data_IF_621112725743
#
_entry.id   IF_621112725743
#
_cell.length_a   1.000
_cell.length_b   1.000
_cell.length_c   1.000
_cell.angle_alpha   90.00
_cell.angle_beta   90.00
_cell.angle_gamma   90.00
#
_symmetry.space_group_name_H-M   'P 1'
#
loop_
_entity.id
_entity.type
_entity.pdbx_description
1 polymer ?
#
# COMPACT_ATOMS: atom_id res chain seq x y z
N UNK A 1 43.57 -1.32 34.27
CA UNK A 1 43.95 -0.80 32.74
C UNK A 1 43.02 -1.69 31.32
N UNK A 2 43.52 -3.79 31.79
CA UNK A 2 42.70 -4.13 31.12
C UNK A 2 41.13 -3.93 30.93
N UNK A 3 40.38 -4.34 32.54
CA UNK A 3 39.19 -4.46 32.51
C UNK A 3 38.52 -2.91 32.36
N UNK A 4 39.07 -2.09 32.11
CA UNK A 4 38.69 -0.41 31.88
C UNK A 4 38.46 -0.46 29.82
N UNK A 5 39.38 -1.40 29.56
CA UNK A 5 39.68 -1.26 28.15
C UNK A 5 38.47 -2.14 27.74
N UNK A 6 38.16 -3.25 28.27
CA UNK A 6 36.96 -4.18 27.70
C UNK A 6 35.86 -3.96 28.25
N UNK A 7 35.58 -3.01 29.23
CA UNK A 7 34.36 -2.30 29.54
C UNK A 7 34.06 -1.30 28.40
N UNK A 8 34.99 -0.23 28.15
CA UNK A 8 34.54 0.95 27.36
C UNK A 8 34.62 0.79 25.86
N UNK A 9 35.12 -0.44 25.48
CA UNK A 9 35.30 -1.74 24.20
C UNK A 9 33.12 -2.52 24.36
N UNK A 10 33.30 -3.03 25.11
CA UNK A 10 31.72 -3.40 25.02
C UNK A 10 30.49 -2.43 25.31
N UNK A 11 30.95 -1.14 25.82
CA UNK A 11 29.68 -0.09 25.96
C UNK A 11 29.68 0.69 24.43
N UNK A 12 30.66 0.61 23.77
CA UNK A 12 30.85 0.68 22.30
C UNK A 12 30.31 0.08 21.01
N UNK A 13 31.17 -1.11 21.32
CA UNK A 13 30.99 -2.48 20.33
C UNK A 13 29.33 -2.88 20.48
N UNK A 14 28.58 -2.56 21.71
CA UNK A 14 27.05 -3.01 21.67
C UNK A 14 26.52 -2.48 20.96
N UNK A 15 26.18 -1.01 21.11
CA UNK A 15 25.27 -0.36 20.45
C UNK A 15 25.11 -0.29 18.68
N UNK A 16 27.13 -0.36 18.35
CA UNK A 16 27.51 -0.36 17.07
C UNK A 16 26.80 -1.74 16.68
N UNK A 17 27.02 -2.86 16.94
CA UNK A 17 26.25 -3.89 16.44
C UNK A 17 24.94 -3.72 16.50
N UNK A 18 24.16 -3.79 17.40
CA UNK A 18 22.42 -3.12 17.42
C UNK A 18 22.40 -2.41 16.21
N UNK A 19 23.29 -1.24 16.04
CA UNK A 19 22.47 -0.04 15.14
C UNK A 19 23.08 -1.02 13.50
N UNK A 20 24.05 -1.30 13.09
CA UNK A 20 24.55 -2.11 11.99
C UNK A 20 23.59 -3.32 11.82
N UNK A 21 23.08 -4.32 12.41
CA UNK A 21 22.30 -5.12 12.27
C UNK A 21 21.08 -4.68 12.06
N UNK A 22 20.19 -3.34 12.52
CA UNK A 22 19.21 -2.79 12.74
C UNK A 22 19.32 -2.38 11.19
N UNK A 23 19.87 -1.31 11.04
CA UNK A 23 20.42 -0.99 9.24
C UNK A 23 20.40 -1.68 7.99
N UNK A 24 21.41 -3.18 8.55
CA UNK A 24 21.33 -4.25 7.41
C UNK A 24 19.40 -4.81 7.22
N UNK A 25 18.99 -5.08 8.28
CA UNK A 25 17.70 -5.85 8.48
C UNK A 25 16.79 -5.00 7.71
N UNK A 26 16.67 -3.70 8.03
CA UNK A 26 15.56 -2.80 7.92
C UNK A 26 16.06 -2.38 5.99
N UNK A 27 17.45 -2.26 5.89
CA UNK A 27 17.79 -2.04 4.02
C UNK A 27 17.11 -3.69 3.20
N UNK A 28 17.46 -4.85 3.89
CA UNK A 28 17.42 -5.88 3.28
C UNK A 28 15.46 -5.95 3.13
N UNK A 29 15.00 -5.34 4.14
CA UNK A 29 13.41 -5.70 3.81
C UNK A 29 12.91 -4.22 2.92
N UNK A 30 13.45 -3.26 2.73
CA UNK A 30 13.30 -2.37 1.51
C UNK A 30 13.29 -2.59 0.18
N UNK A 31 15.14 -3.65 0.16
CA UNK A 31 15.10 -4.13 -1.06
C UNK A 31 14.18 -5.42 -1.22
N UNK A 32 13.89 -6.06 -0.80
CA UNK A 32 13.12 -6.97 -1.00
C UNK A 32 11.30 -6.68 -1.76
N UNK A 33 10.87 -6.06 -0.73
CA UNK A 33 9.74 -5.16 -0.86
C UNK A 33 9.49 -4.23 -2.16
N UNK A 34 10.99 -3.42 -2.10
CA UNK A 34 11.26 -2.97 -3.68
C UNK A 34 10.83 -3.78 -5.17
N UNK A 35 11.76 -4.95 -4.91
CA UNK A 35 12.08 -6.09 -6.00
C UNK A 35 10.55 -6.46 -6.39
N UNK A 36 9.55 -7.27 -5.05
CA UNK A 36 8.36 -7.39 -5.32
C UNK A 36 7.36 -6.24 -5.85
N UNK A 37 7.32 -5.50 -5.27
CA UNK A 37 6.33 -3.61 -6.17
C UNK A 37 6.83 -3.89 -8.02
N UNK A 38 8.30 -3.96 -8.41
CA UNK A 38 8.47 -4.25 -9.47
C UNK A 38 8.44 -5.81 -10.21
N UNK A 39 8.09 -6.41 -9.76
CA UNK A 39 7.39 -7.86 -10.50
C UNK A 39 5.83 -7.92 -10.14
N UNK A 40 5.40 -6.86 -9.64
CA UNK A 40 4.13 -6.49 -9.28
C UNK A 40 2.97 -5.85 -10.47
N UNK A 41 3.89 -5.35 -11.44
CA UNK A 41 3.40 -4.14 -12.56
C UNK A 41 2.46 -4.88 -13.96
N UNK A 42 2.72 -5.91 -13.93
CA UNK A 42 1.94 -7.32 -14.93
C UNK A 42 0.79 -8.35 -14.47
N UNK A 43 0.09 -7.76 -14.25
CA UNK A 43 -1.39 -8.41 -14.44
C UNK A 43 -2.71 -7.42 -14.41
N UNK A 44 -3.12 -8.10 -15.25
CA UNK A 44 -4.19 -8.12 -16.04
C UNK A 44 -5.72 -8.55 -15.57
N UNK A 45 -6.64 -7.69 -15.12
CA UNK A 45 -7.69 -8.38 -14.77
C UNK A 45 -8.36 -9.39 -15.11
N UNK A 46 -8.89 -10.22 -14.43
CA UNK A 46 -9.67 -11.19 -14.53
C UNK A 46 -10.80 -11.01 -13.67
N UNK A 47 -11.81 -10.44 -14.28
CA UNK A 47 -13.42 -10.47 -13.76
C UNK A 47 -13.58 -9.83 -12.56
N UNK A 48 -14.90 -9.64 -12.70
CA UNK A 48 -15.56 -8.34 -11.97
C UNK A 48 -16.11 -8.48 -10.68
N UNK A 49 -15.74 -8.34 -9.80
CA UNK A 49 -16.08 -7.84 -8.60
C UNK A 49 -17.42 -6.59 -8.49
N UNK A 50 -18.49 -7.04 -9.36
CA UNK A 50 -19.53 -6.52 -8.95
C UNK A 50 -20.19 -7.04 -7.33
N UNK A 51 -20.55 -5.95 -6.27
CA UNK A 51 -21.10 -6.35 -4.88
C UNK A 51 -22.39 -6.90 -5.16
N UNK A 52 -22.67 -8.07 -5.12
CA UNK A 52 -23.62 -8.96 -5.01
C UNK A 52 -24.23 -8.81 -3.09
N UNK A 53 -25.53 -8.45 -3.19
CA UNK A 53 -26.19 -7.92 -1.70
C UNK A 53 -27.29 -8.77 -1.79
N UNK A 54 -27.59 -9.58 -0.87
CA UNK A 54 -29.17 -10.55 -0.39
C UNK A 54 -29.51 -9.73 0.36
N UNK A 55 -31.08 -9.60 0.61
CA UNK A 55 -32.21 -9.21 0.89
C UNK A 55 -32.92 -10.12 2.12
N UNK A 56 -32.89 -9.25 2.67
CA UNK A 56 -33.29 -10.43 4.32
C UNK A 56 -34.73 -10.33 3.78
N UNK A 57 -35.90 -9.92 3.03
CA UNK A 57 -37.26 -10.07 3.13
C UNK A 57 -37.70 -11.52 2.07
N UNK A 58 -37.17 -11.44 1.07
CA UNK A 58 -37.18 -12.67 0.09
C UNK A 58 -35.51 -13.00 -0.20
N UNK A 59 -34.92 -14.42 -0.59
CA UNK A 59 -33.79 -14.51 -0.88
C UNK A 59 -32.96 -13.85 -1.89
N UNK A 60 -33.70 -12.69 -2.49
CA UNK A 60 -33.42 -12.00 -3.66
C UNK A 60 -32.00 -11.72 -3.67
N UNK A 61 -31.28 -11.93 -4.97
CA UNK A 61 -30.36 -11.50 -4.91
C UNK A 61 -29.40 -10.18 -5.70
N UNK A 62 -29.93 -9.22 -5.39
CA UNK A 62 -29.73 -8.14 -5.97
C UNK A 62 -28.16 -7.68 -6.36
N UNK A 63 -27.34 -7.09 -7.59
CA UNK A 63 -26.58 -7.11 -8.31
C UNK A 63 -26.80 -5.74 -8.09
N UNK A 64 -25.30 -5.04 -7.33
CA UNK A 64 -24.92 -3.32 -6.89
C UNK A 64 -23.44 -2.60 -7.58
N UNK A 65 -23.24 -2.30 -8.43
CA UNK A 65 -22.24 -1.65 -8.60
C UNK A 65 -22.28 0.23 -9.45
N UNK A 66 -20.88 0.55 -9.21
CA UNK A 66 -21.06 1.85 -10.08
C UNK A 66 -21.25 1.72 -11.43
N UNK A 67 -21.91 2.96 -11.40
CA UNK A 67 -22.61 3.64 -12.68
C UNK A 67 -22.14 4.56 -12.87
N UNK A 68 -22.44 5.34 -14.43
CA UNK A 68 -22.26 6.97 -14.58
C UNK A 68 -23.38 7.74 -14.84
N UNK A 69 -23.76 8.86 -14.99
CA UNK A 69 -24.65 9.95 -14.88
C UNK A 69 -26.34 9.12 -15.30
N UNK A 70 -25.82 8.58 -16.55
CA UNK A 70 -26.67 7.84 -17.08
C UNK A 70 -27.50 6.83 -16.59
N UNK A 71 -26.49 6.23 -15.63
CA UNK A 71 -27.38 4.44 -15.14
C UNK A 71 -26.45 3.61 -15.82
N UNK A 72 -25.64 3.91 -16.67
CA UNK A 72 -24.75 2.78 -17.41
C UNK A 72 -23.72 1.96 -16.89
N UNK A 73 -23.20 0.84 -17.65
CA UNK A 73 -22.07 0.77 -16.74
C UNK A 73 -20.98 1.42 -17.04
N UNK A 74 -19.62 1.71 -16.34
CA UNK A 74 -18.52 2.39 -16.47
C UNK A 74 -17.49 1.59 -17.00
N UNK A 75 -17.54 2.00 -18.91
CA UNK A 75 -16.66 1.04 -19.61
C UNK A 75 -15.47 1.96 -20.30
N UNK A 76 -14.05 0.88 -19.99
CA UNK A 76 -13.08 1.64 -20.77
C UNK A 76 -12.85 1.43 -22.07
N UNK A 77 -13.10 2.60 -22.67
CA UNK A 77 -13.12 2.04 -24.73
C UNK A 77 -11.96 1.80 -24.68
N UNK A 78 -10.71 2.27 -24.18
CA UNK A 78 -9.20 1.52 -24.74
C UNK A 78 -8.91 0.35 -24.69
N UNK A 79 -9.63 -0.36 -23.47
CA UNK A 79 -9.55 -1.90 -22.82
C UNK A 79 -10.41 -2.48 -23.42
N UNK A 80 -11.64 -1.81 -23.54
CA UNK A 80 -12.87 -2.87 -23.98
C UNK A 80 -13.54 -3.40 -23.24
N UNK A 81 -13.52 -2.91 -21.64
CA UNK A 81 -14.16 -3.65 -20.52
C UNK A 81 -15.17 -2.95 -19.99
N UNK A 82 -15.99 -3.54 -19.07
CA UNK A 82 -16.86 -3.34 -18.01
C UNK A 82 -15.72 -2.82 -17.14
N UNK A 83 -15.42 -1.81 -16.80
CA UNK A 83 -14.99 -1.47 -15.28
C UNK A 83 -15.23 -1.82 -13.95
N UNK A 84 -14.38 -2.60 -13.47
CA UNK A 84 -15.03 -3.31 -11.86
C UNK A 84 -15.15 -2.02 -11.21
N UNK A 85 -15.64 -1.86 -9.97
CA UNK A 85 -15.89 -0.61 -8.79
C UNK A 85 -14.48 -0.41 -8.80
N UNK A 86 -13.71 0.99 -8.49
CA UNK A 86 -12.71 1.68 -8.21
C UNK A 86 -12.16 1.43 -9.06
N UNK A 87 -12.09 0.87 -10.47
CA UNK A 87 -10.88 0.72 -11.53
C UNK A 87 -10.97 2.34 -12.23
N UNK A 88 -9.94 1.81 -12.53
CA UNK A 88 -9.34 3.44 -13.40
C UNK A 88 -7.93 2.74 -14.18
N UNK A 89 -8.28 3.48 -15.72
CA UNK A 89 -7.36 3.35 -16.57
C UNK A 89 -6.11 3.93 -16.91
N UNK A 90 -4.95 3.56 -16.53
CA UNK A 90 -4.20 4.51 -16.18
C UNK A 90 -3.11 4.46 -18.04
N UNK A 91 -3.44 5.40 -18.52
CA UNK A 91 -2.04 5.72 -19.67
C UNK A 91 -0.98 5.80 -19.75
N UNK A 92 -0.47 5.47 -18.63
CA UNK A 92 1.34 5.49 -18.87
C UNK A 92 1.36 4.08 -18.31
N UNK A 93 0.31 3.26 -17.99
CA UNK A 93 0.50 1.29 -18.08
C UNK A 93 -0.29 1.14 -19.28
N UNK A 94 -1.32 1.80 -19.70
CA UNK A 94 -2.16 1.50 -20.87
C UNK A 94 -2.86 -0.06 -20.92
N UNK A 95 -3.26 0.16 -19.15
CA UNK A 95 -4.17 -1.13 -18.77
C UNK A 95 -5.46 -0.44 -17.92
N UNK A 96 -6.02 -0.81 -17.37
CA UNK A 96 -6.94 -0.89 -15.69
C UNK A 96 -6.65 -1.52 -15.04
N UNK A 97 -6.41 -0.61 -13.87
CA UNK A 97 -5.93 -0.95 -12.38
C UNK A 97 -7.29 -0.78 -11.24
N UNK A 98 -7.19 -2.27 -10.94
CA UNK A 98 -8.03 -2.66 -9.64
C UNK A 98 -8.37 -1.31 -9.06
N UNK A 99 -8.85 -1.23 -7.92
CA UNK A 99 -8.54 -0.31 -7.09
C UNK A 99 -7.43 0.97 -6.59
N UNK A 100 -7.55 1.40 -8.34
CA UNK A 100 -6.21 2.38 -8.62
C UNK A 100 -6.00 3.43 -7.49
N UNK A 101 -5.21 3.21 -7.16
CA UNK A 101 -4.48 4.19 -6.48
C UNK A 101 -3.85 5.66 -7.20
N UNK A 102 -2.48 5.31 -7.41
CA UNK A 102 -1.79 6.03 -8.46
C UNK A 102 -0.74 5.60 -9.15
N UNK A 103 -0.51 6.35 -10.44
CA UNK A 103 0.74 6.12 -10.94
C UNK A 103 1.69 6.99 -10.62
N UNK A 104 2.94 5.81 -10.13
CA UNK A 104 4.29 6.24 -9.35
C UNK A 104 5.08 6.45 -9.95
N UNK A 105 6.20 7.33 -10.48
CA UNK A 105 6.89 6.61 -11.11
C UNK A 105 8.01 6.56 -10.35
N UNK A 106 8.57 6.90 -9.27
CA UNK A 106 9.44 5.97 -8.18
C UNK A 106 9.40 4.29 -8.24
N UNK A 107 8.34 3.76 -8.45
CA UNK A 107 8.53 2.69 -8.39
C UNK A 107 8.25 2.02 -9.97
N UNK A 108 7.63 3.04 -11.15
CA UNK A 108 7.92 2.45 -12.28
C UNK A 108 6.63 1.94 -13.22
N UNK A 109 5.30 2.02 -12.11
CA UNK A 109 4.09 1.79 -12.56
C UNK A 109 2.85 2.09 -11.53
N UNK A 110 2.06 1.53 -11.43
CA UNK A 110 1.08 1.72 -10.91
C UNK A 110 0.54 1.13 -9.34
N UNK A 111 -0.05 2.01 -8.22
CA UNK A 111 -0.09 1.30 -7.04
C UNK A 111 -1.79 0.88 -7.36
N UNK A 112 -2.27 -0.09 -7.16
CA UNK A 112 -3.71 -0.72 -7.10
C UNK A 112 -3.51 -1.78 -5.92
N UNK A 113 -4.97 -2.66 -6.31
CA UNK A 113 -5.54 -3.50 -5.14
C UNK A 113 -4.19 -4.34 -4.90
N UNK A 114 -3.53 -5.03 -6.17
CA UNK A 114 -3.06 -6.14 -5.94
C UNK A 114 -1.48 -5.78 -5.21
N UNK A 115 -0.89 -4.27 -4.96
CA UNK A 115 0.39 -4.29 -4.88
C UNK A 115 0.29 -2.97 -3.81
N UNK A 116 -1.05 -2.67 -3.23
CA UNK A 116 -1.63 -1.65 -2.07
C UNK A 116 -0.36 -2.02 -0.73
N UNK A 117 -0.98 -3.10 -0.44
CA UNK A 117 0.22 -3.55 0.47
C UNK A 117 1.55 -3.75 0.72
N UNK A 118 2.47 -4.14 -0.65
CA UNK A 118 3.62 -3.56 -0.57
C UNK A 118 4.40 -2.22 -0.74
N UNK A 119 3.15 -1.49 -1.63
CA UNK A 119 3.88 0.20 -1.56
C UNK A 119 3.62 0.71 -0.29
N UNK A 120 2.43 0.23 0.22
CA UNK A 120 2.70 1.10 2.36
C UNK A 120 3.65 0.63 2.53
N UNK A 121 3.97 -1.22 2.70
CA UNK A 121 5.18 -1.34 3.46
C UNK A 121 6.86 -1.01 2.71
N UNK A 122 7.03 -0.42 1.39
CA UNK A 122 8.03 -0.01 1.03
C UNK A 122 7.96 1.53 1.75
N UNK A 123 6.87 2.42 1.72
CA UNK A 123 6.72 3.37 2.03
C UNK A 123 6.90 4.06 3.82
N UNK A 124 6.68 2.91 4.38
CA UNK A 124 6.60 2.60 5.82
C UNK A 124 8.34 2.34 6.28
N UNK A 125 9.04 1.28 5.47
CA UNK A 125 10.44 1.18 6.08
C UNK A 125 11.40 1.91 5.55
N UNK A 126 11.08 2.40 4.03
CA UNK A 126 11.43 3.70 3.87
C UNK A 126 11.52 4.83 4.71
N UNK A 127 10.52 5.49 5.25
CA UNK A 127 10.48 6.33 6.50
C UNK A 127 11.16 6.14 7.99
N UNK A 128 10.83 4.87 8.15
CA UNK A 128 11.18 3.99 9.40
C UNK A 128 12.71 4.59 9.11
N UNK A 129 13.83 3.93 8.01
CA UNK A 129 15.42 4.02 7.83
C UNK A 129 15.64 5.71 7.53
N UNK A 130 14.75 6.24 6.95
CA UNK A 130 15.19 7.70 7.02
C UNK A 130 15.57 8.20 8.25
N UNK A 131 14.41 8.16 9.32
CA UNK A 131 13.87 8.45 10.76
C UNK A 131 15.64 7.95 11.74
N UNK A 132 15.69 6.61 10.79
CA UNK A 132 16.68 5.96 11.53
C UNK A 132 18.19 6.13 10.97
N UNK A 133 18.54 6.74 10.41
CA UNK A 133 19.68 7.36 9.93
C UNK A 133 20.11 8.49 10.29
N UNK A 134 18.87 9.39 10.31
CA UNK A 134 18.93 10.75 10.93
C UNK A 134 19.32 10.56 12.45
N UNK A 135 18.78 9.68 13.09
CA UNK A 135 18.87 9.44 14.49
C UNK A 135 20.43 9.05 14.60
N UNK A 136 20.81 8.14 14.42
CA UNK A 136 22.65 7.85 14.07
C UNK A 136 23.43 9.29 13.97
N UNK A 137 23.14 9.63 13.08
CA UNK A 137 23.91 10.95 12.38
C UNK A 137 24.04 12.10 13.58
N UNK A 138 22.68 12.36 13.98
CA UNK A 138 22.38 13.41 15.08
C UNK A 138 23.23 13.71 16.61
N UNK A 139 23.23 12.34 16.95
CA UNK A 139 24.27 12.64 18.11
C UNK A 139 25.96 13.09 17.98
N UNK A 140 26.86 12.16 16.98
CA UNK A 140 28.13 12.22 16.26
C UNK A 140 28.24 14.21 16.07
N UNK A 141 27.22 14.81 15.13
CA UNK A 141 27.57 16.10 14.37
C UNK A 141 26.92 17.15 16.00
N UNK A 142 26.02 16.70 16.44
CA UNK A 142 26.02 17.76 17.82
C UNK A 142 26.89 18.20 18.30
N UNK A 143 27.47 16.95 18.86
CA UNK A 143 28.94 16.84 19.64
C UNK A 143 30.23 17.52 19.13
N UNK A 144 30.58 17.00 17.85
CA UNK A 144 31.21 17.46 16.97
C UNK A 144 30.93 19.33 16.81
N UNK A 145 30.16 19.82 16.87
CA UNK A 145 29.73 21.18 16.56
C UNK A 145 30.16 21.79 17.81
N UNK A 146 29.30 21.03 19.06
CA UNK A 146 29.35 21.77 20.51
C UNK A 146 31.38 21.97 20.94
N UNK A 147 32.10 20.70 20.23
CA UNK A 147 33.66 21.08 20.71
C UNK A 147 34.35 21.74 19.43
N UNK A 148 33.44 22.62 18.73
CA UNK A 148 34.20 23.48 17.70
C UNK A 148 34.75 22.84 16.75
N UNK A 149 34.68 21.60 16.37
CA UNK A 149 35.21 21.06 15.44
C UNK A 149 35.39 21.86 14.01
N UNK A 150 36.41 21.93 13.28
CA UNK A 150 36.42 22.47 11.92
C UNK A 150 35.61 21.67 11.09
N UNK A 151 34.51 22.09 9.97
CA UNK A 151 34.13 21.39 8.94
C UNK A 151 35.38 20.99 7.65
N UNK A 152 35.63 20.10 7.54
CA UNK A 152 36.31 18.92 6.44
C UNK A 152 35.78 19.32 5.30
N UNK A 153 36.11 19.97 3.95
CA UNK A 153 35.79 19.60 2.56
C UNK A 153 36.35 18.49 1.95
N UNK A 154 37.19 17.90 2.63
CA UNK A 154 37.41 16.12 2.23
C UNK A 154 36.34 15.68 1.71
N UNK A 155 36.09 15.51 0.26
CA UNK A 155 35.26 14.85 0.12
C UNK A 155 35.59 13.60 0.43
N UNK A 156 35.61 12.63 0.58
CA UNK A 156 36.09 11.46 1.73
C UNK A 156 36.26 10.25 0.56
N UNK A 157 36.72 10.26 -0.68
CA UNK A 157 36.87 9.43 -1.87
C UNK A 157 36.95 7.78 -0.86
N UNK A 158 36.89 7.72 0.14
CA UNK A 158 36.70 6.51 0.63
C UNK A 158 35.31 6.29 1.07
N UNK A 159 34.34 7.21 1.71
CA UNK A 159 33.30 7.09 1.64
C UNK A 159 32.42 7.12 0.22
N UNK A 160 32.43 7.67 -0.85
CA UNK A 160 32.79 7.19 -2.03
C UNK A 160 32.67 5.90 -2.55
N UNK A 161 33.73 5.10 -2.50
CA UNK A 161 34.49 4.03 -2.67
C UNK A 161 33.55 2.89 -1.82
N UNK A 162 33.46 3.20 -0.40
CA UNK A 162 32.59 2.98 0.73
C UNK A 162 31.34 2.46 -0.49
N UNK A 163 30.42 3.58 -0.81
CA UNK A 163 28.66 3.57 -1.10
C UNK A 163 29.05 3.07 -2.42
N UNK A 164 29.73 3.00 -3.42
CA UNK A 164 30.27 2.12 -4.50
C UNK A 164 30.64 0.62 -4.55
N UNK A 165 31.27 0.50 -2.89
CA UNK A 165 31.72 -0.80 -2.83
C UNK A 165 30.33 -1.34 -2.59
N UNK A 166 29.50 -0.49 -1.79
CA UNK A 166 28.21 -1.16 -0.86
C UNK A 166 27.33 -1.62 -2.14
N UNK A 167 27.33 -0.42 -3.47
CA UNK A 167 26.05 -0.56 -4.27
C UNK A 167 26.74 -2.11 -4.87
N UNK A 168 28.04 -1.59 -5.01
CA UNK A 168 28.82 -3.21 -6.21
C UNK A 168 28.26 -4.45 -5.17
N UNK A 169 28.15 -4.38 -3.82
CA UNK A 169 28.22 -5.64 -2.87
C UNK A 169 27.01 -5.97 -2.99
N UNK A 170 25.87 -4.82 -2.70
CA UNK A 170 25.13 -5.56 -2.98
C UNK A 170 23.89 -5.64 -4.34
N UNK A 171 25.06 -5.64 -5.32
CA UNK A 171 24.96 -5.78 -6.79
C UNK A 171 25.20 -7.70 -7.19
N UNK A 172 26.22 -7.73 -6.71
CA UNK A 172 26.52 -8.90 -6.10
C UNK A 172 26.23 -9.81 -5.24
N UNK A 173 25.48 -9.47 -4.15
CA UNK A 173 25.29 -10.18 -3.18
C UNK A 173 23.81 -10.41 -3.48
N UNK A 174 23.15 -10.24 -4.82
CA UNK A 174 21.95 -10.89 -5.24
C UNK A 174 22.39 -12.04 -6.09
N UNK A 175 23.84 -12.63 -6.35
CA UNK A 175 24.22 -13.41 -7.05
C UNK A 175 25.37 -14.69 -6.13
N UNK A 176 24.49 -14.44 -4.92
CA UNK A 176 26.01 -15.28 -4.00
C UNK A 176 25.42 -14.94 -2.36
N UNK A 177 24.31 -15.37 -2.37
CA UNK A 177 23.78 -15.00 -0.78
C UNK A 177 23.47 -16.11 -0.07
N UNK A 178 24.89 -16.81 0.26
CA UNK A 178 25.36 -18.28 0.58
C UNK A 178 26.44 -18.21 1.96
N UNK A 179 26.90 -16.55 2.55
CA UNK A 179 28.04 -17.06 3.49
C UNK A 179 28.60 -15.44 4.01
N UNK A 180 27.85 -16.25 5.68
CA UNK A 180 28.28 -14.97 6.29
C UNK A 180 29.55 -14.91 6.91
N UNK A 181 30.42 -13.47 6.36
CA UNK A 181 31.49 -13.36 7.92
C UNK A 181 32.10 -11.63 7.81
N UNK A 182 31.85 -10.88 6.44
CA UNK A 182 33.22 -9.56 5.92
C UNK A 182 32.13 -8.19 6.67
N UNK A 183 31.57 -8.19 7.58
CA UNK A 183 31.16 -6.99 7.86
C UNK A 183 31.57 -6.63 9.02
N UNK A 184 32.24 -6.85 10.04
CA UNK A 184 32.73 -6.60 11.31
C UNK A 184 33.97 -5.50 10.87
N UNK A 185 34.80 -5.34 9.98
CA UNK A 185 35.43 -3.71 9.67
C UNK A 185 34.88 -2.85 9.51
N UNK A 186 33.54 -3.02 8.66
CA UNK A 186 32.92 -1.78 8.86
C UNK A 186 32.03 -0.85 9.53
N UNK A 187 32.01 -1.80 10.71
CA UNK A 187 32.05 -1.37 11.76
C UNK A 187 32.71 -0.74 12.54
N UNK A 188 33.68 -1.49 12.80
CA UNK A 188 35.13 -0.67 13.55
C UNK A 188 35.77 0.15 13.05
N UNK A 189 36.42 0.20 11.61
CA UNK A 189 36.57 1.48 10.54
C UNK A 189 35.68 3.00 11.15
N UNK A 190 34.63 3.04 11.01
CA UNK A 190 33.31 4.04 11.71
C UNK A 190 33.98 4.68 13.09
N UNK A 191 34.39 3.64 13.89
CA UNK A 191 34.37 4.26 15.50
C UNK A 191 35.81 4.37 15.85
N UNK A 192 36.83 5.27 15.09
CA UNK A 192 37.83 6.13 15.54
C UNK A 192 37.21 7.13 16.18
N UNK A 193 36.15 7.26 16.57
CA UNK A 193 34.85 8.55 16.84
C UNK A 193 36.21 9.88 17.66
N UNK A 194 37.07 9.24 18.26
CA UNK A 194 37.26 10.37 19.62
C UNK A 194 38.74 10.75 19.03
N UNK A 195 39.23 10.68 17.58
CA UNK A 195 40.62 11.02 16.88
C UNK A 195 40.23 11.80 15.76
N UNK A 196 38.75 12.25 15.32
CA UNK A 196 38.28 13.06 14.40
C UNK A 196 38.51 14.57 14.86
N UNK A 197 39.84 15.14 14.25
CA UNK A 197 40.21 16.72 14.73
C UNK A 197 38.85 17.57 13.58
N UNK A 198 37.45 17.27 12.39
CA UNK A 198 37.34 17.62 11.47
C UNK A 198 35.76 17.05 12.12
N UNK A 199 34.81 17.61 11.25
CA UNK A 199 33.75 17.13 10.68
C UNK A 199 33.41 17.26 9.10
N UNK A 200 33.30 15.90 8.54
CA UNK A 200 33.67 15.77 7.05
C UNK A 200 32.34 16.31 6.85
N UNK A 201 32.10 17.03 5.74
CA UNK A 201 30.80 17.29 4.71
C UNK A 201 29.92 16.67 4.37
N UNK A 202 30.03 15.37 3.98
CA UNK A 202 29.26 14.25 4.19
C UNK A 202 28.29 13.81 5.17
N UNK A 203 28.62 13.97 6.20
CA UNK A 203 28.01 13.75 7.68
C UNK A 203 26.74 14.81 7.37
N UNK A 204 27.03 16.57 7.08
CA UNK A 204 26.45 17.18 7.35
C UNK A 204 25.55 17.31 6.08
N UNK A 205 25.67 16.89 4.82
CA UNK A 205 24.98 16.88 3.58
C UNK A 205 23.77 15.25 3.65
N UNK A 206 24.54 14.79 4.91
CA UNK A 206 23.69 13.16 5.04
C UNK A 206 22.39 13.61 6.26
N UNK A 207 22.65 14.16 6.90
CA UNK A 207 21.81 15.41 7.86
C UNK A 207 20.75 15.54 7.04
N UNK A 208 20.98 16.51 6.39
CA UNK A 208 20.58 17.83 5.77
C UNK A 208 19.07 16.70 4.74
N UNK A 209 19.87 15.59 3.84
CA UNK A 209 19.14 15.36 3.13
C UNK A 209 18.30 13.93 3.88
N UNK A 210 18.52 13.55 4.87
CA UNK A 210 18.15 12.93 5.92
C UNK A 210 16.73 13.96 6.48
N UNK A 211 16.95 14.70 6.92
CA UNK A 211 15.79 15.87 7.36
C UNK A 211 14.66 15.91 6.23
N UNK A 212 15.33 16.52 5.20
CA UNK A 212 14.50 16.34 4.30
C UNK A 212 13.25 15.40 3.15
N UNK A 213 14.25 13.97 3.41
CA UNK A 213 13.33 12.58 3.56
C UNK A 213 12.37 12.20 4.44
N UNK A 214 13.08 12.14 5.52
CA UNK A 214 12.29 12.00 6.38
C UNK A 214 10.48 12.76 6.84
N UNK A 215 10.79 13.81 6.81
CA UNK A 215 9.76 14.95 7.20
C UNK A 215 8.61 14.43 5.82
N UNK A 216 9.52 14.47 4.60
CA UNK A 216 8.37 14.50 3.32
C UNK A 216 8.07 12.77 2.97
N UNK A 217 8.57 11.37 3.50
CA UNK A 217 8.07 10.21 3.72
C UNK A 217 7.74 10.08 4.54
N UNK A 218 7.58 11.02 5.97
CA UNK A 218 6.81 10.98 7.40
C UNK A 218 5.69 11.35 6.80
N UNK A 219 5.35 12.31 6.34
CA UNK A 219 3.52 12.94 5.52
C UNK A 219 3.25 12.05 4.48
N UNK A 220 4.35 11.64 4.06
CA UNK A 220 3.03 10.85 2.77
C UNK A 220 2.96 9.46 3.17
N UNK A 221 3.76 8.93 4.22
CA UNK A 221 3.48 7.99 4.47
C UNK A 221 2.20 7.85 5.48
N UNK A 222 1.83 8.55 6.34
CA UNK A 222 0.70 9.65 7.29
C UNK A 222 -0.65 9.33 6.51
N UNK A 223 -0.47 10.38 5.02
CA UNK A 223 -1.26 10.48 3.96
C UNK A 223 -1.91 9.13 3.71
N UNK A 224 -1.18 7.82 3.03
CA UNK A 224 -1.61 7.07 3.05
C UNK A 224 -1.96 6.10 4.02
N UNK A 225 -1.28 6.01 5.16
CA UNK A 225 -1.95 5.53 6.45
C UNK A 225 -3.32 5.75 6.64
N UNK A 226 -3.77 6.97 6.69
CA UNK A 226 -4.95 7.85 6.87
C UNK A 226 -5.90 7.06 5.47
N UNK A 227 -5.92 7.17 4.32
CA UNK A 227 -6.41 6.70 2.87
C UNK A 227 -6.80 5.26 3.53
N UNK A 228 -5.86 4.82 4.32
CA UNK A 228 -6.45 3.01 4.00
C UNK A 228 -7.23 2.70 5.72
N UNK A 229 -7.00 3.81 6.59
CA UNK A 229 -7.78 3.59 7.36
C UNK A 229 -9.33 3.73 7.23
N UNK A 230 -9.49 5.22 6.02
CA UNK A 230 -10.74 5.37 5.66
C UNK A 230 -11.53 4.75 4.66
N UNK A 231 -10.69 3.70 3.61
CA UNK A 231 -10.42 2.56 2.69
C UNK A 231 -11.03 3.68 1.73
N UNK A 232 -10.19 4.82 1.50
CA UNK A 232 -10.13 5.63 0.69
C UNK A 232 -9.10 5.06 -0.83
N UNK A 233 -8.83 5.47 -2.00
CA UNK A 233 -7.59 5.64 -2.54
C UNK A 233 -7.41 6.80 -2.54
N UNK A 234 -6.48 7.73 -2.88
CA UNK A 234 -5.90 8.70 -3.26
C UNK A 234 -7.05 9.79 -4.50
N UNK A 235 -7.24 8.92 -5.80
CA UNK A 235 -8.24 9.05 -6.10
C UNK A 235 -9.43 9.43 -5.78
N UNK A 236 -10.13 8.81 -5.25
CA UNK A 236 -11.51 8.81 -4.48
C UNK A 236 -11.44 10.18 -2.77
N UNK A 237 -9.89 10.16 -3.24
CA UNK A 237 -10.42 11.52 -1.87
C UNK A 237 -10.07 12.94 -2.36
N UNK A 238 -9.79 12.74 -3.35
CA UNK A 238 -9.42 14.48 -4.38
C UNK A 238 -10.63 14.43 -5.40
N UNK A 239 -11.37 13.21 -5.72
CA UNK A 239 -12.70 13.04 -6.39
C UNK A 239 -13.68 13.94 -5.79
N UNK A 240 -14.16 15.01 -6.48
CA UNK A 240 -15.46 15.97 -6.02
C UNK A 240 -16.57 15.26 -6.58
N UNK A 241 -16.81 14.20 -7.80
CA UNK A 241 -17.60 13.87 -8.21
C UNK A 241 -18.68 12.79 -7.28
N UNK A 242 -19.93 12.49 -7.54
CA UNK A 242 -20.62 12.35 -7.08
C UNK A 242 -20.21 10.88 -7.19
N UNK A 243 -21.13 9.52 -6.23
CA UNK A 243 -21.37 7.99 -6.97
C UNK A 243 -22.81 8.02 -7.32
N UNK A 244 -22.81 7.44 -8.54
CA UNK A 244 -23.99 6.45 -8.58
C UNK A 244 -23.75 5.14 -8.89
N UNK A 245 -24.57 4.60 -8.39
CA UNK A 245 -24.97 3.08 -8.39
C UNK A 245 -25.82 2.46 -8.88
N UNK A 246 -26.11 1.49 -9.55
CA UNK A 246 -26.71 1.03 -10.43
C UNK A 246 -27.33 -0.52 -9.53
N UNK A 247 -28.41 -0.44 -8.76
CA UNK A 247 -29.20 -1.49 -8.48
C UNK A 247 -29.78 -2.48 -9.92
N UNK A 248 -29.58 -3.51 -9.90
CA UNK A 248 -30.25 -4.29 -10.82
C UNK A 248 -31.06 -5.84 -9.96
N UNK A 249 -32.07 -5.87 -10.37
CA UNK A 249 -32.67 -6.93 -9.89
C UNK A 249 -32.60 -7.78 -10.25
N UNK A 250 -33.59 -8.64 -9.57
CA UNK A 250 -33.49 -10.44 -10.60
C UNK A 250 -35.24 -10.20 -11.53
N UNK A 251 -35.43 -11.12 -12.71
CA UNK A 251 -35.87 -11.09 -13.33
C UNK A 251 -37.01 -12.15 -12.61
N UNK A 252 -38.21 -11.68 -12.36
CA UNK A 252 -38.99 -12.65 -12.28
C UNK A 252 -39.71 -13.78 -12.71
N UNK A 253 -39.34 -14.24 -14.03
CA UNK A 253 -39.45 -14.82 -14.76
C UNK A 253 -39.09 -16.50 -14.53
N UNK A 254 -38.33 -16.99 -13.50
CA UNK A 254 -38.01 -17.83 -13.56
C UNK A 254 -38.43 -18.98 -12.20
N UNK A 255 -39.34 -18.46 -11.52
CA UNK A 255 -40.31 -18.93 -10.13
C UNK A 255 -41.54 -19.40 -11.09
N UNK A 256 -41.24 -20.22 -12.27
CA UNK A 256 -41.71 -21.40 -12.42
C UNK A 256 -41.39 -22.54 -11.44
N UNK A 257 -42.20 -22.91 -10.58
CA UNK A 257 -42.25 -24.38 -9.71
C UNK A 257 -42.19 -25.44 -10.31
N UNK A 258 -41.21 -25.91 -10.71
CA UNK A 258 -41.14 -27.15 -11.31
C UNK A 258 -39.32 -27.54 -11.09
N UNK A 259 -39.42 -28.54 -10.12
CA UNK A 259 -38.03 -29.63 -9.23
C UNK A 259 -36.88 -29.33 -8.76
N UNK A 260 -36.75 -29.12 -7.50
CA UNK A 260 -35.39 -29.23 -6.59
C UNK A 260 -34.48 -30.86 -7.29
N UNK A 261 -33.81 -29.90 -8.12
CA UNK A 261 -32.37 -30.65 -7.71
C UNK A 261 -31.35 -29.92 -8.94
N UNK A 262 -29.98 -29.79 -8.55
CA UNK A 262 -28.90 -29.49 -9.35
C UNK A 262 -27.85 -27.64 -9.08
N UNK A 263 -27.21 -27.71 -7.87
CA UNK A 263 -26.04 -26.46 -7.11
C UNK A 263 -25.28 -26.90 -8.67
N UNK A 264 -25.06 -25.58 -9.86
CA UNK A 264 -23.93 -25.47 -10.43
C UNK A 264 -23.40 -23.96 -10.42
N UNK A 265 -22.25 -23.61 -10.24
CA UNK A 265 -21.74 -22.07 -10.96
C UNK A 265 -21.05 -21.82 -12.00
N UNK A 266 -21.51 -20.58 -12.57
CA UNK A 266 -21.09 -19.90 -13.38
C UNK A 266 -21.40 -19.98 -14.89
N UNK A 267 -21.69 -18.99 -15.80
CA UNK A 267 -21.26 -18.21 -16.80
C UNK A 267 -22.02 -16.91 -16.90
N UNK A 268 -20.80 -15.96 -17.23
CA UNK A 268 -21.15 -14.43 -17.43
C UNK A 268 -22.58 -14.75 -18.17
N UNK A 269 -23.55 -14.13 -17.86
CA UNK A 269 -24.61 -13.05 -18.46
C UNK A 269 -24.05 -12.51 -19.58
N UNK A 270 -24.00 -12.47 -20.40
CA UNK A 270 -23.84 -11.67 -22.00
C UNK A 270 -25.40 -11.60 -22.47
N UNK A 271 -25.51 -10.34 -22.23
CA UNK A 271 -26.39 -9.59 -22.87
C UNK A 271 -28.05 -10.29 -23.64
N UNK A 272 -28.92 -10.47 -23.10
CA UNK A 272 -30.41 -9.85 -23.53
C UNK A 272 -31.82 -10.44 -22.40
N UNK A 273 -31.85 -10.05 -21.51
CA UNK A 273 -32.91 -10.52 -20.77
C UNK A 273 -33.13 -8.56 -19.94
N UNK A 274 -34.20 -7.94 -19.97
CA UNK A 274 -34.89 -6.19 -19.66
C UNK A 274 -34.81 -6.57 -18.24
N UNK A 275 -33.79 -6.51 -17.83
CA UNK A 275 -33.10 -6.61 -16.26
C UNK A 275 -33.74 -5.08 -16.32
N UNK A 276 -34.73 -5.45 -15.13
CA UNK A 276 -35.34 -3.96 -14.59
C UNK A 276 -34.02 -3.24 -13.16
N UNK A 277 -33.84 -2.07 -13.30
CA UNK A 277 -32.66 -1.83 -12.97
C UNK A 277 -32.86 -0.20 -12.32
N UNK A 278 -32.45 0.11 -10.96
CA UNK A 278 -32.32 1.10 -10.91
C UNK A 278 -31.22 1.84 -10.53
N UNK A 279 -31.28 3.58 -10.42
CA UNK A 279 -29.79 4.21 -9.78
C UNK A 279 -30.21 5.10 -8.72
N UNK A 280 -29.25 5.04 -7.91
CA UNK A 280 -28.96 5.33 -6.75
C UNK A 280 -27.72 6.53 -6.58
N UNK A 281 -27.85 7.70 -5.77
CA UNK A 281 -27.31 9.13 -6.03
C UNK A 281 -26.01 9.18 -4.65
N UNK A 282 -25.22 8.73 -4.50
CA UNK A 282 -24.39 9.62 -3.03
C UNK A 282 -23.03 10.60 -3.34
N UNK A 283 -23.03 11.36 -2.46
CA UNK A 283 -22.53 12.30 -2.16
C UNK A 283 -20.40 11.76 -1.99
N UNK A 284 -19.94 12.83 -2.94
CA UNK A 284 -18.82 12.43 -2.80
C UNK A 284 -17.98 12.26 -1.26
N UNK A 285 -18.89 13.33 -0.65
CA UNK A 285 -18.17 13.33 1.29
C UNK A 285 -18.84 12.07 1.37
N UNK A 286 -19.66 11.27 1.03
CA UNK A 286 -20.26 10.13 1.76
C UNK A 286 -19.05 8.91 1.49
N UNK A 287 -18.81 8.02 2.73
CA UNK A 287 -18.05 7.21 2.45
C UNK A 287 -18.61 5.92 2.30
N UNK A 288 -18.58 5.86 1.14
CA UNK A 288 -18.82 4.14 0.58
C UNK A 288 -18.50 2.74 0.82
N UNK A 289 -17.05 3.10 0.80
CA UNK A 289 -16.52 1.76 1.45
C UNK A 289 -16.02 1.51 2.95
N UNK A 290 -16.21 2.74 3.73
CA UNK A 290 -15.61 2.90 5.72
C UNK A 290 -16.50 2.02 6.25
N UNK A 291 -15.71 0.84 6.19
CA UNK A 291 -16.60 -0.36 7.35
C UNK A 291 -15.85 -0.37 8.82
N UNK A 292 -15.04 0.68 9.21
CA UNK A 292 -14.37 0.99 10.35
C UNK A 292 -12.94 0.64 10.15
N UNK A 293 -12.17 1.32 11.12
CA UNK A 293 -10.42 1.44 10.65
C UNK A 293 -10.24 0.18 10.73
N UNK A 294 -10.62 -0.74 11.89
CA UNK A 294 -10.26 -2.19 11.65
C UNK A 294 -10.21 -2.91 10.67
N UNK A 295 -11.32 -2.89 10.05
CA UNK A 295 -11.98 -4.01 8.88
C UNK A 295 -11.20 -3.34 7.43
N UNK A 296 -11.31 -1.89 7.47
CA UNK A 296 -10.01 -1.02 6.47
C UNK A 296 -8.61 -1.11 6.01
N UNK A 297 -8.37 -1.59 7.43
CA UNK A 297 -6.85 -2.02 7.72
C UNK A 297 -6.68 -3.39 7.44
N UNK A 298 -7.32 -4.30 7.65
CA UNK A 298 -7.41 -5.43 7.64
C UNK A 298 -7.93 -5.28 6.14
N UNK A 299 -8.17 -5.06 4.98
CA UNK A 299 -8.97 -5.01 3.86
C UNK A 299 -6.72 -4.58 2.58
N UNK A 300 -6.84 -3.77 4.12
CA UNK A 300 -5.25 -4.03 3.37
C UNK A 300 -3.89 -4.72 3.77
N UNK A 301 -3.88 -4.83 4.89
CA UNK A 301 -2.67 -5.80 5.67
C UNK A 301 -3.15 -6.98 5.98
N UNK A 302 -4.63 -7.89 5.71
CA UNK A 302 -4.83 -8.83 6.13
C UNK A 302 -5.43 -9.18 7.67
N UNK A 303 -6.15 -9.89 7.60
CA UNK A 303 -6.93 -10.31 9.29
C UNK A 303 -5.83 -10.91 10.03
N UNK A 304 -5.18 -11.34 9.28
CA UNK A 304 -3.23 -11.49 10.74
C UNK A 304 -2.70 -10.89 10.82
N UNK A 305 -2.70 -10.70 12.39
CA UNK A 305 -1.68 -9.42 12.92
C UNK A 305 -0.14 -9.91 12.19
N UNK A 306 0.10 -11.17 12.25
CA UNK A 306 1.27 -11.10 12.56
C UNK A 306 2.12 -11.48 11.18
N UNK A 307 1.49 -11.39 9.88
CA UNK A 307 1.67 -11.23 8.10
C UNK A 307 1.29 -9.53 7.91
N UNK A 308 1.10 -8.59 9.09
CA UNK A 308 1.50 -7.33 8.47
C UNK A 308 2.16 -6.79 7.83
N UNK A 309 3.44 -6.98 8.15
CA UNK A 309 4.80 -6.53 8.47
C UNK A 309 5.67 -7.49 7.51
N UNK A 310 4.63 -8.51 6.74
CA UNK A 310 5.10 -9.50 5.97
C UNK A 310 4.77 -9.47 4.66
N UNK A 311 5.88 -9.75 3.48
CA UNK A 311 5.53 -9.84 2.51
C UNK A 311 4.55 -10.44 1.85
N UNK A 312 4.17 -11.08 2.34
CA UNK A 312 3.07 -12.67 2.05
C UNK A 312 1.81 -11.75 1.87
N UNK A 313 1.57 -11.95 0.90
CA UNK A 313 0.07 -11.89 0.64
C UNK A 313 -1.32 -12.02 1.67
N UNK A 314 -2.12 -10.83 2.00
CA UNK A 314 -2.65 -10.70 2.88
C UNK A 314 -3.92 -12.39 2.59
N UNK A 315 -4.11 -13.26 3.40
CA UNK A 315 -5.07 -14.23 3.35
C UNK A 315 -6.41 -13.68 2.96
N UNK A 316 -6.58 -13.74 1.79
CA UNK A 316 -8.21 -13.52 1.25
C UNK A 316 -8.15 -12.22 1.65
N UNK A 317 -8.11 -10.92 1.16
CA UNK A 317 -8.97 -9.57 1.07
C UNK A 317 -10.20 -10.40 1.12
N UNK A 318 -10.94 -9.75 2.17
CA UNK A 318 -12.94 -9.92 2.27
C UNK A 318 -12.97 -8.68 0.81
N UNK A 319 -14.12 -8.69 0.16
CA UNK A 319 -14.51 -8.11 -0.72
C UNK A 319 -14.63 -7.29 -0.52
N UNK A 320 -14.59 -5.80 -1.21
CA UNK A 320 -14.87 -4.11 -0.51
C UNK A 320 -16.32 -4.22 -0.57
N UNK A 321 -16.73 -4.64 0.49
CA UNK A 321 -18.22 -4.38 1.04
C UNK A 321 -18.65 -2.96 1.16
N UNK A 322 -19.93 -2.15 0.51
CA UNK A 322 -20.20 -1.09 1.04
C UNK A 322 -20.21 -1.30 3.08
N UNK A 323 -20.05 0.62 3.31
CA UNK A 323 -20.44 0.46 4.20
C UNK A 323 -21.61 0.00 4.89
N UNK A 324 -22.00 -0.09 6.24
CA UNK A 324 -23.08 -0.44 6.88
C UNK A 324 -24.50 0.66 7.00
N UNK A 325 -24.34 1.62 6.68
CA UNK A 325 -24.76 2.94 6.59
C UNK A 325 -25.14 3.22 4.92
N UNK A 326 -24.57 2.62 3.72
CA UNK A 326 -24.57 2.62 2.85
C UNK A 326 -25.40 1.50 1.98
N UNK A 327 -25.03 0.19 3.00
CA UNK A 327 -25.74 -0.97 2.53
C UNK A 327 -27.21 -0.89 3.36
N UNK A 328 -27.59 -0.37 4.36
CA UNK A 328 -28.96 -0.18 5.00
C UNK A 328 -29.85 0.83 4.08
N UNK A 329 -29.13 1.68 3.86
CA UNK A 329 -30.02 2.67 2.86
C UNK A 329 -30.31 1.85 1.38
N UNK A 330 -29.29 1.04 0.49
CA UNK A 330 -29.76 0.26 -0.81
C UNK A 330 -30.91 -0.73 -0.01
N UNK A 331 -30.45 -1.18 0.79
CA UNK A 331 -32.09 -2.47 0.79
C UNK A 331 -33.51 -1.86 1.49
N UNK A 332 -33.53 -0.50 2.04
CA UNK A 332 -34.51 0.62 2.23
C UNK A 332 -35.01 1.17 1.14
N UNK A 333 -33.92 1.19 0.29
CA UNK A 333 -34.66 1.78 -1.26
C UNK A 333 -35.20 0.29 -2.04
N UNK A 334 -34.42 -0.56 -1.32
CA UNK A 334 -35.10 -1.38 -2.63
C UNK A 334 -36.24 -2.08 -2.32
N UNK A 335 -36.73 -2.70 -0.75
CA UNK A 335 -37.64 -2.88 -0.09
C UNK A 335 -39.23 -1.69 -0.33
N UNK A 336 -38.46 -0.40 -0.67
CA UNK A 336 -40.04 0.84 -0.78
C UNK A 336 -40.59 0.36 -2.35
N UNK A 337 -39.60 -0.10 -3.35
CA UNK A 337 -39.81 -0.17 -4.35
C UNK A 337 -40.36 -1.31 -4.81
N UNK A 338 -40.21 -2.40 -4.43
CA UNK A 338 -41.04 -3.57 -4.23
C UNK A 338 -42.06 -3.44 -3.90
N UNK A 339 -42.31 -2.87 -2.87
CA UNK A 339 -43.84 -3.16 -1.64
C UNK A 339 -44.72 -2.32 -3.03
N UNK A 340 -44.23 -1.10 -3.37
CA UNK A 340 -45.35 0.11 -4.07
C UNK A 340 -45.32 -0.37 -5.75
N UNK A 341 -44.68 -1.93 -6.32
CA UNK A 341 -45.20 -2.51 -7.70
C UNK A 341 -45.87 -3.44 -7.26
N UNK A 342 -46.56 -4.09 -5.89
CA UNK A 342 -47.34 -5.09 -5.39
C UNK A 342 -49.08 -4.31 -5.19
N UNK A 343 -48.62 -2.90 -5.13
CA UNK A 343 -50.35 -2.37 -4.42
C UNK A 343 -50.59 -2.06 -6.06
N UNK A 344 -50.08 -1.68 -7.53
CA UNK A 344 -51.07 -1.41 -8.52
C UNK A 344 -50.67 -2.84 -9.02
#
# INVERSE_FOLDING_TARGET
MSRSIETIAARITFPCVVYGLMSYTLHSFIVRVYGRLLASHDVRLLGSPSCTLQTTKDKDIIQVSLCNKEGEFNICSICNITKPDRTHHCKQCNQCILKMDHHCPWIGGCVGQQNHKLFYLFLLYTTTYACWVMSIVWSPLTRAIFNGQPISLRFCWNAYKLYLYTLYKIGINFYHMGRYQSWVPLLTGVIGWDDYQYIDIHWVVTLLLGILFSVVLSGFTGFHSYCILRNKTTIEHVSSRPYHLRIDYPDDSHYHDDDEDQVAPSLPITTTTTTRSRMMTFEASERLWDNGIKNNWNSVMGISPWFWFGMNESNKTTPTSFSPQVYDRIIQHTIHTTTKSSEI
#
